data_IF_175601997001
#
_entry.id   IF_175601997001
#
_cell.length_a   1.000
_cell.length_b   1.000
_cell.length_c   1.000
_cell.angle_alpha   90.00
_cell.angle_beta   90.00
_cell.angle_gamma   90.00
#
_symmetry.space_group_name_H-M   'P 1'
#
loop_
_entity.id
_entity.type
_entity.pdbx_description
1 polymer ?
#
# COMPACT_ATOMS: atom_id res chain seq x y z
N UNK A 1 -5.77 -12.75 -2.83
CA UNK A 1 -4.56 -12.21 -2.85
C UNK A 1 -3.95 -12.98 -1.79
N UNK A 2 -2.49 -12.88 -1.32
CA UNK A 2 -1.66 -13.18 -0.02
C UNK A 2 -1.28 -12.07 0.94
N UNK A 3 -2.19 -12.40 2.19
CA UNK A 3 -1.88 -11.36 3.34
C UNK A 3 -0.61 -11.50 3.31
N UNK A 4 0.13 -10.15 3.29
CA UNK A 4 1.93 -9.27 3.79
C UNK A 4 1.47 -8.86 5.34
N UNK A 5 2.77 -9.38 5.87
CA UNK A 5 3.11 -8.84 7.13
C UNK A 5 3.97 -7.56 7.42
N UNK A 6 3.92 -6.48 6.18
CA UNK A 6 4.06 -5.07 6.64
C UNK A 6 3.29 -4.68 4.85
N UNK A 7 2.97 -3.17 5.21
CA UNK A 7 2.63 -2.38 3.83
C UNK A 7 3.54 -1.87 3.22
N UNK A 8 3.53 -1.63 1.95
CA UNK A 8 4.67 -1.05 0.70
C UNK A 8 4.89 0.29 0.75
N UNK A 9 3.69 1.16 1.90
CA UNK A 9 3.64 2.32 1.97
C UNK A 9 3.82 2.42 3.60
N UNK A 10 3.99 3.57 3.57
CA UNK A 10 3.79 3.99 5.42
C UNK A 10 2.66 4.71 5.47
N UNK A 11 1.99 4.44 6.85
CA UNK A 11 1.02 4.34 7.44
C UNK A 11 0.71 5.00 8.94
N UNK A 12 -0.14 5.80 8.46
CA UNK A 12 -0.81 6.56 10.28
C UNK A 12 -2.18 7.03 10.16
N UNK A 13 -2.87 6.52 11.30
CA UNK A 13 -4.25 6.65 11.27
C UNK A 13 -4.11 7.17 12.74
N UNK A 14 -5.28 7.99 12.86
CA UNK A 14 -5.79 8.57 14.11
C UNK A 14 -7.40 8.47 13.75
N UNK A 15 -8.48 8.18 15.12
CA UNK A 15 -9.56 8.36 15.04
C UNK A 15 -10.14 9.10 16.30
N UNK A 16 -11.17 10.01 16.41
CA UNK A 16 -11.09 10.29 17.92
C UNK A 16 -12.78 10.52 17.33
N UNK A 17 -13.70 10.30 18.66
CA UNK A 17 -14.94 10.53 19.00
C UNK A 17 -15.53 11.83 18.63
N UNK A 18 -14.71 13.18 18.37
CA UNK A 18 -15.30 14.32 18.91
C UNK A 18 -15.19 14.73 19.27
N UNK A 19 -15.78 15.84 19.90
CA UNK A 19 -16.55 16.72 21.73
C UNK A 19 -18.03 16.57 21.84
N UNK A 20 -18.71 16.34 20.94
CA UNK A 20 -19.81 16.00 21.02
C UNK A 20 -20.73 14.73 21.94
N UNK A 21 -19.59 14.08 23.10
CA UNK A 21 -19.57 13.09 23.97
C UNK A 21 -20.47 11.45 22.80
N UNK A 22 -20.74 11.64 22.06
CA UNK A 22 -21.38 10.32 21.00
C UNK A 22 -20.25 9.03 21.14
N UNK A 23 -20.91 8.12 20.55
CA UNK A 23 -20.10 7.19 20.29
C UNK A 23 -19.20 7.60 19.01
N UNK A 24 -18.27 6.81 18.95
CA UNK A 24 -17.22 6.49 17.40
C UNK A 24 -17.93 5.74 16.37
N UNK A 25 -18.59 6.21 15.25
CA UNK A 25 -19.41 5.49 14.14
C UNK A 25 -18.20 5.58 13.07
N UNK A 26 -18.04 6.14 13.45
CA UNK A 26 -16.41 6.29 12.06
C UNK A 26 -15.56 4.97 12.16
N UNK A 27 -15.28 4.10 11.02
CA UNK A 27 -14.64 2.68 11.05
C UNK A 27 -13.55 3.05 10.00
N UNK A 28 -12.23 2.48 10.03
CA UNK A 28 -11.29 2.30 9.01
C UNK A 28 -10.58 1.23 8.66
N UNK A 29 -10.04 0.88 7.90
CA UNK A 29 -9.28 -0.73 7.26
C UNK A 29 -8.05 -0.24 6.65
N UNK A 30 -6.63 -0.75 6.76
CA UNK A 30 -5.91 -0.93 6.00
C UNK A 30 -5.05 -2.67 6.09
N UNK A 31 -5.29 -2.99 4.62
CA UNK A 31 -5.43 -4.25 4.60
C UNK A 31 -3.98 -4.55 3.48
N UNK A 32 -2.95 -5.33 3.86
CA UNK A 32 -1.84 -5.28 2.84
C UNK A 32 -1.60 -6.63 2.10
N UNK A 33 -1.13 -7.05 1.28
CA UNK A 33 -1.33 -7.86 0.76
C UNK A 33 -0.02 -8.24 -0.78
N UNK A 34 -0.04 -9.46 -1.43
CA UNK A 34 0.77 -9.44 -2.61
C UNK A 34 -0.16 -10.56 -3.19
N UNK A 35 -0.52 -9.47 -4.63
CA UNK A 35 -1.17 -10.60 -5.76
C UNK A 35 -0.89 -11.94 -5.72
N UNK A 36 0.19 -13.12 -5.56
CA UNK A 36 0.23 -14.05 -5.54
C UNK A 36 1.75 -14.54 -5.09
N UNK A 37 1.36 -15.82 -4.94
CA UNK A 37 3.16 -16.73 -4.96
C UNK A 37 4.05 -16.26 -6.17
N UNK A 38 3.77 -16.26 -7.17
CA UNK A 38 4.29 -15.93 -8.22
C UNK A 38 4.37 -14.72 -9.09
N UNK A 39 3.55 -14.08 -8.24
CA UNK A 39 3.07 -11.95 -8.76
C UNK A 39 3.69 -11.74 -6.93
N UNK A 40 4.93 -11.21 -6.56
CA UNK A 40 4.92 -10.78 -5.46
C UNK A 40 4.55 -9.55 -5.46
N UNK A 41 3.55 -8.50 -6.53
CA UNK A 41 3.09 -7.15 -6.57
C UNK A 41 2.96 -6.76 -5.04
N UNK A 42 3.03 -5.92 -4.54
CA UNK A 42 2.35 -5.38 -3.40
C UNK A 42 0.78 -4.72 -3.82
N UNK A 43 0.15 -4.96 -2.30
CA UNK A 43 -0.78 -4.44 -2.71
C UNK A 43 -1.51 -3.60 -1.36
N UNK A 44 -2.05 -2.68 -1.77
CA UNK A 44 -2.25 -1.87 -0.19
C UNK A 44 -4.24 -1.51 -0.24
N UNK A 45 -4.83 -1.93 0.41
CA UNK A 45 -5.98 -1.36 0.64
C UNK A 45 -6.35 -0.33 1.77
N UNK A 46 -6.65 0.51 1.59
CA UNK A 46 -7.52 1.35 2.27
C UNK A 46 -8.81 2.10 2.61
N UNK A 47 -9.36 1.80 3.75
CA UNK A 47 -10.98 2.32 3.51
C UNK A 47 -11.00 2.88 4.72
N UNK A 48 -11.82 4.17 4.48
CA UNK A 48 -12.55 5.18 6.07
C UNK A 48 -13.79 4.72 5.03
N UNK A 49 -14.64 5.01 6.60
CA UNK A 49 -16.45 4.62 6.54
C UNK A 49 -16.93 5.59 7.59
N UNK A 50 -17.57 6.85 7.67
CA UNK A 50 -18.23 7.48 8.06
C UNK A 50 -19.85 6.53 8.52
N UNK A 51 -20.05 6.19 9.58
CA UNK A 51 -21.65 5.63 9.97
C UNK A 51 -22.43 6.79 10.13
N UNK A 52 -23.55 6.44 9.51
CA UNK A 52 -24.74 7.42 9.31
C UNK A 52 -25.98 6.46 9.87
N UNK A 53 -27.12 7.14 10.76
CA UNK A 53 -27.86 6.34 11.18
C UNK A 53 -28.56 6.30 12.54
N UNK A 54 -28.12 7.17 13.50
CA UNK A 54 -28.62 7.68 14.72
C UNK A 54 -27.73 6.62 15.87
N UNK A 55 -27.30 6.64 17.02
CA UNK A 55 -27.45 5.35 18.48
C UNK A 55 -26.44 4.64 17.71
N UNK A 56 -25.98 3.24 17.76
CA UNK A 56 -25.10 2.29 17.40
C UNK A 56 -25.50 1.97 15.88
N UNK A 57 -26.34 2.11 15.28
CA UNK A 57 -26.51 1.63 13.90
C UNK A 57 -24.99 2.09 12.82
N UNK A 58 -25.37 3.22 12.63
CA UNK A 58 -23.97 3.67 12.06
C UNK A 58 -23.20 2.87 12.52
N UNK A 59 -22.23 2.86 13.36
CA UNK A 59 -21.19 2.36 14.08
C UNK A 59 -21.54 0.75 13.18
N UNK A 60 -22.37 0.02 13.41
CA UNK A 60 -22.34 -1.45 12.58
C UNK A 60 -22.64 -1.40 11.10
N UNK A 61 -22.88 -0.13 10.68
CA UNK A 61 -22.82 -0.18 8.65
C UNK A 61 -21.66 0.21 8.54
N UNK A 62 -20.73 0.82 9.51
CA UNK A 62 -19.70 1.50 8.93
C UNK A 62 -18.33 -0.26 8.98
N UNK A 63 -18.34 -0.61 10.29
CA UNK A 63 -17.89 -2.00 10.69
C UNK A 63 -18.35 -2.89 9.41
N UNK A 64 -19.46 -3.16 9.10
CA UNK A 64 -19.66 -4.15 8.33
C UNK A 64 -19.02 -3.51 6.59
N UNK A 65 -18.78 -2.24 6.66
CA UNK A 65 -18.17 -1.45 5.40
C UNK A 65 -17.00 -1.86 5.04
N UNK A 66 -16.08 -1.82 6.21
CA UNK A 66 -14.73 -2.08 6.51
C UNK A 66 -13.87 -3.60 6.19
N UNK A 67 -15.09 -3.93 6.77
CA UNK A 67 -14.63 -5.77 7.20
C UNK A 67 -15.32 -6.11 5.67
N UNK A 68 -16.54 -5.96 4.75
CA UNK A 68 -16.77 -6.65 3.62
C UNK A 68 -15.97 -6.51 2.39
N UNK A 69 -15.74 -4.74 2.33
CA UNK A 69 -14.85 -4.28 1.41
C UNK A 69 -13.81 -4.87 1.08
N UNK A 70 -13.16 -4.75 2.71
CA UNK A 70 -11.47 -5.58 2.56
C UNK A 70 -11.30 -7.54 1.94
N UNK A 71 -12.34 -8.08 3.03
CA UNK A 71 -12.79 -9.42 2.20
C UNK A 71 -12.67 -10.13 1.10
N UNK A 72 -13.65 -8.80 0.33
CA UNK A 72 -14.01 -9.30 -0.81
C UNK A 72 -12.65 -8.91 -1.79
N UNK A 73 -11.84 -7.29 -1.41
CA UNK A 73 -11.06 -7.58 -2.44
C UNK A 73 -9.72 -8.14 -2.28
N UNK A 74 -9.36 -8.37 -0.69
CA UNK A 74 -8.55 -9.67 -0.45
C UNK A 74 -8.75 -10.80 -1.38
N UNK A 75 -9.93 -11.60 -1.26
CA UNK A 75 -10.32 -12.84 -2.02
C UNK A 75 -10.08 -12.68 -3.47
N UNK A 76 -9.75 -11.41 -4.50
CA UNK A 76 -10.13 -10.83 -5.78
C UNK A 76 -8.30 -10.92 -5.84
N UNK A 77 -8.39 -11.85 -7.27
CA UNK A 77 -7.47 -12.00 -8.35
C UNK A 77 -6.42 -10.55 -8.81
N UNK A 78 -7.42 -9.38 -8.52
CA UNK A 78 -6.78 -7.68 -8.26
C UNK A 78 -6.48 -7.94 -10.41
N UNK A 79 -7.45 -8.54 -10.79
CA UNK A 79 -7.11 -8.35 -12.67
C UNK A 79 -7.86 -7.17 -13.12
N UNK A 80 -8.92 -6.76 -11.87
CA UNK A 80 -9.83 -5.70 -12.68
C UNK A 80 -9.66 -4.97 -11.50
N UNK A 81 -9.12 -4.07 -11.03
CA UNK A 81 -8.95 -3.49 -9.73
C UNK A 81 -10.87 -2.31 -9.58
N UNK A 82 -10.70 -1.76 -10.43
CA UNK A 82 -11.72 -0.72 -10.55
C UNK A 82 -13.59 -1.62 -10.05
N UNK A 83 -13.19 -2.44 -11.38
CA UNK A 83 -14.62 -3.35 -11.37
C UNK A 83 -15.02 -4.06 -9.95
N UNK A 84 -13.79 -4.37 -9.51
CA UNK A 84 -13.86 -5.32 -8.13
C UNK A 84 -14.15 -4.06 -6.88
N UNK A 85 -13.63 -2.88 -6.81
CA UNK A 85 -13.95 -2.32 -5.97
C UNK A 85 -15.26 -1.80 -6.06
N UNK A 86 -15.53 -1.56 -7.51
CA UNK A 86 -17.27 -1.13 -7.32
C UNK A 86 -18.14 -2.26 -7.27
N UNK A 87 -18.16 -3.19 -7.18
CA UNK A 87 -18.59 -4.59 -7.14
C UNK A 87 -18.54 -4.56 -5.45
N UNK A 88 -17.32 -4.63 -5.20
CA UNK A 88 -17.02 -4.70 -3.44
C UNK A 88 -18.51 -3.53 -2.64
N UNK A 89 -18.24 -2.50 -2.89
CA UNK A 89 -18.98 -1.33 -2.35
C UNK A 89 -20.63 -1.61 -2.53
N UNK A 90 -20.74 -1.96 -4.03
CA UNK A 90 -22.26 -2.43 -4.43
C UNK A 90 -23.07 -3.24 -3.51
N UNK A 91 -22.31 -4.86 -3.54
CA UNK A 91 -22.66 -6.02 -2.55
C UNK A 91 -22.42 -5.68 -0.99
N UNK A 92 -21.46 -4.64 -0.24
CA UNK A 92 -21.80 -4.10 0.59
C UNK A 92 -22.78 -3.47 1.01
N UNK A 93 -23.16 -2.96 0.33
CA UNK A 93 -24.25 -1.69 0.43
C UNK A 93 -25.72 -2.73 0.22
N UNK A 94 -25.68 -3.79 -0.45
CA UNK A 94 -27.15 -4.29 -0.11
C UNK A 94 -26.97 -4.98 0.84
N UNK A 95 -25.61 -5.61 1.40
CA UNK A 95 -25.65 -6.49 2.91
C UNK A 95 -26.42 -5.62 4.14
N UNK A 96 -25.58 -4.36 3.78
CA UNK A 96 -26.27 -3.44 5.24
C UNK A 96 -27.63 -2.87 4.70
N UNK A 97 -27.77 -3.00 4.12
CA UNK A 97 -29.36 -3.20 3.70
C UNK A 97 -30.49 -4.25 3.71
N UNK A 98 -29.88 -5.24 3.83
CA UNK A 98 -30.25 -6.63 4.23
C UNK A 98 -30.43 -6.59 5.66
N UNK A 99 -28.80 -6.10 5.97
CA UNK A 99 -29.00 -6.07 8.10
C UNK A 99 -29.98 -5.34 8.40
N UNK A 100 -30.13 -4.15 8.11
CA UNK A 100 -31.01 -3.29 8.66
C UNK A 100 -32.48 -3.54 8.37
N UNK A 101 -32.71 -4.61 7.94
CA UNK A 101 -34.24 -4.80 7.88
C UNK A 101 -34.25 -6.16 8.74
N UNK A 102 -33.58 -6.81 9.11
CA UNK A 102 -33.23 -8.04 9.66
C UNK A 102 -33.29 -7.33 11.22
N UNK A 103 -32.64 -6.29 11.92
CA UNK A 103 -33.04 -5.84 13.05
C UNK A 103 -33.24 -4.44 13.21
N UNK A 104 -34.51 -4.37 14.35
CA UNK A 104 -35.39 -3.10 13.96
C UNK A 104 -34.47 -2.06 14.89
N UNK A 105 -33.28 -2.40 15.42
CA UNK A 105 -32.57 -1.47 16.22
C UNK A 105 -31.55 -0.66 14.87
N UNK A 106 -31.74 -1.45 14.04
CA UNK A 106 -30.48 -0.97 13.31
C UNK A 106 -31.09 -0.49 11.41
N UNK A 107 -32.51 -0.34 11.78
CA UNK A 107 -33.17 0.35 10.36
C UNK A 107 -32.87 1.72 9.84
N UNK A 108 -32.84 1.82 8.85
CA UNK A 108 -32.18 2.78 8.79
C UNK A 108 -30.39 3.17 8.96
N UNK A 109 -29.41 2.32 8.79
CA UNK A 109 -28.42 2.68 9.09
C UNK A 109 -27.53 2.43 8.05
N UNK A 110 -26.68 3.59 7.22
CA UNK A 110 -25.87 3.40 6.44
C UNK A 110 -24.73 4.28 6.98
N UNK A 111 -23.93 3.79 5.66
CA UNK A 111 -22.22 4.58 5.82
C UNK A 111 -21.70 5.04 4.68
N UNK A 112 -20.56 5.80 4.66
CA UNK A 112 -20.03 6.49 3.76
C UNK A 112 -19.04 5.15 3.33
N UNK A 113 -18.19 5.55 2.03
CA UNK A 113 -16.59 4.82 1.81
C UNK A 113 -16.35 5.15 0.91
N UNK A 114 -14.92 5.60 1.27
CA UNK A 114 -13.91 6.23 0.62
C UNK A 114 -12.50 5.03 0.53
N UNK A 115 -12.38 4.59 -0.17
CA UNK A 115 -11.46 3.20 -0.72
C UNK A 115 -10.45 4.06 -1.65
N UNK A 116 -9.20 3.38 -1.19
CA UNK A 116 -8.17 3.92 -1.98
C UNK A 116 -6.85 2.41 -2.36
N UNK A 117 -6.78 2.20 -3.46
CA UNK A 117 -6.47 0.37 -3.52
C UNK A 117 -5.35 0.62 -4.36
N UNK A 118 -3.85 0.60 -3.72
CA UNK A 118 -2.12 0.63 -4.22
C UNK A 118 -1.94 -0.48 -4.66
N UNK A 119 -2.02 -0.80 -5.81
CA UNK A 119 -1.56 -2.08 -6.47
C UNK A 119 0.26 -2.10 -7.44
N UNK A 120 1.05 -2.18 -6.42
CA UNK A 120 2.63 -1.50 -6.98
C UNK A 120 2.24 0.10 -6.62
N UNK A 121 2.96 0.56 -7.60
CA UNK A 121 2.78 2.20 -7.44
C UNK A 121 1.25 2.70 -8.30
N UNK A 122 0.52 1.94 -8.10
CA UNK A 122 -0.66 2.23 -9.27
C UNK A 122 -1.83 2.95 -8.09
N UNK A 123 -3.08 3.75 -8.34
CA UNK A 123 -3.83 4.06 -7.35
C UNK A 123 -5.25 4.00 -8.06
N UNK A 124 -6.12 3.25 -7.06
CA UNK A 124 -7.54 3.07 -7.85
C UNK A 124 -8.32 3.12 -6.36
N UNK A 125 -9.50 3.81 -6.69
CA UNK A 125 -10.43 4.85 -5.85
C UNK A 125 -11.69 4.24 -6.78
N UNK A 126 -12.40 4.08 -5.12
CA UNK A 126 -14.23 4.12 -5.53
C UNK A 126 -14.64 4.44 -4.16
N UNK A 127 -15.78 5.70 -4.29
CA UNK A 127 -16.43 6.09 -2.89
C UNK A 127 -17.78 6.38 -3.29
N UNK A 128 -18.76 6.90 -2.13
CA UNK A 128 -19.97 6.31 -2.34
C UNK A 128 -19.99 7.50 -0.73
N UNK A 129 -20.57 8.60 -0.72
CA UNK A 129 -20.81 9.93 0.43
C UNK A 129 -19.77 10.97 0.49
N UNK A 130 -19.43 11.43 1.18
CA UNK A 130 -18.67 12.55 1.64
C UNK A 130 -17.07 12.35 2.62
N UNK A 131 -16.94 11.95 2.60
CA UNK A 131 -15.53 10.88 3.03
C UNK A 131 -14.73 11.62 1.99
N UNK A 132 -14.05 11.50 2.19
CA UNK A 132 -12.97 12.09 1.00
C UNK A 132 -11.36 11.64 0.88
N UNK A 133 -10.64 11.43 -0.37
CA UNK A 133 -9.58 11.27 -0.76
C UNK A 133 -8.74 12.31 -1.17
N UNK A 134 -7.58 12.84 -1.22
CA UNK A 134 -6.68 13.64 -1.35
C UNK A 134 -5.73 13.20 -2.00
N UNK A 135 -4.74 13.87 -2.85
CA UNK A 135 -3.06 13.68 -3.15
C UNK A 135 -2.67 15.12 -2.62
N UNK A 136 -1.54 14.70 -2.14
CA UNK A 136 -0.48 16.04 -1.39
C UNK A 136 0.81 15.65 -2.49
N UNK A 137 0.99 16.44 -3.55
CA UNK A 137 1.81 16.03 -4.36
C UNK A 137 2.76 16.93 -4.55
N UNK A 138 4.04 17.35 -4.76
CA UNK A 138 4.65 18.36 -5.09
C UNK A 138 4.26 19.89 -4.57
N UNK A 139 3.60 19.65 -2.95
CA UNK A 139 3.85 20.79 -2.01
C UNK A 139 2.20 21.63 -2.08
N UNK A 140 1.18 20.41 -3.47
CA UNK A 140 -0.04 21.42 -3.28
C UNK A 140 -1.27 19.97 -3.05
N UNK A 141 -1.78 20.07 -2.68
CA UNK A 141 -3.21 19.60 -2.29
C UNK A 141 -4.46 18.97 -2.85
N UNK A 142 -4.73 18.13 -3.25
CA UNK A 142 -5.69 17.94 -4.50
C UNK A 142 -6.75 17.22 -3.97
N UNK A 143 -7.85 17.54 -3.72
CA UNK A 143 -9.35 16.98 -3.47
C UNK A 143 -9.31 15.72 -5.06
N UNK A 144 -9.44 13.88 -4.82
CA UNK A 144 -9.08 13.74 -5.61
C UNK A 144 -11.08 13.08 -6.05
N UNK A 145 -11.56 12.85 -4.73
CA UNK A 145 -13.08 12.39 -4.82
C UNK A 145 -14.06 13.59 -5.06
N UNK A 146 -15.31 13.67 -5.39
CA UNK A 146 -16.30 14.56 -5.25
C UNK A 146 -17.17 13.87 -4.09
N UNK A 147 -18.11 15.26 -3.59
CA UNK A 147 -19.19 14.46 -2.36
C UNK A 147 -20.05 14.21 -2.99
N UNK A 148 -20.46 13.20 -2.24
CA UNK A 148 -22.26 13.04 -2.55
C UNK A 148 -23.31 13.68 -1.87
N UNK A 149 -23.49 14.61 -1.78
CA UNK A 149 -24.11 15.53 -0.64
C UNK A 149 -25.09 16.95 -2.00
N UNK A 150 -26.20 17.10 -0.83
CA UNK A 150 -26.93 17.87 -1.72
C UNK A 150 -26.60 18.93 -2.56
N UNK A 151 -25.73 19.29 -1.47
CA UNK A 151 -24.67 21.02 -1.95
C UNK A 151 -23.91 21.12 -3.21
N UNK A 152 -23.36 19.72 -2.69
CA UNK A 152 -22.44 19.31 -4.32
C UNK A 152 -23.11 19.23 -5.60
N UNK A 153 -24.48 18.35 -5.34
CA UNK A 153 -25.55 18.71 -6.52
C UNK A 153 -26.03 19.99 -7.22
N UNK A 154 -26.32 20.46 -5.99
CA UNK A 154 -26.76 21.93 -6.33
C UNK A 154 -25.75 23.03 -6.89
N UNK A 155 -24.11 22.83 -6.36
CA UNK A 155 -23.31 23.65 -7.02
C UNK A 155 -23.10 23.05 -8.76
N UNK A 156 -22.80 21.40 -8.67
CA UNK A 156 -22.62 21.22 -10.02
C UNK A 156 -23.66 21.57 -10.99
N UNK A 157 -25.30 22.02 -10.50
CA UNK A 157 -26.40 22.00 -11.43
C UNK A 157 -26.01 24.12 -11.28
N UNK A 158 -24.98 24.82 -10.46
CA UNK A 158 -25.82 26.28 -10.70
C UNK A 158 -26.74 26.48 -10.15
N UNK A 159 -27.14 25.62 -9.31
CA UNK A 159 -28.46 26.34 -8.21
C UNK A 159 -27.72 27.09 -7.03
N UNK A 160 -26.18 26.80 -6.76
CA UNK A 160 -25.95 27.58 -5.92
C UNK A 160 -24.42 28.12 -5.88
N UNK A 161 -24.08 28.96 -5.65
CA UNK A 161 -22.74 29.55 -5.65
C UNK A 161 -21.69 28.97 -4.74
N UNK A 162 -20.51 29.12 -5.16
CA UNK A 162 -19.52 28.33 -3.43
C UNK A 162 -19.90 28.71 -2.42
N UNK A 163 -20.35 30.11 -2.19
CA UNK A 163 -20.18 31.13 -0.92
C UNK A 163 -21.77 30.41 -0.39
N UNK A 164 -22.83 30.53 -1.38
CA UNK A 164 -24.12 29.66 -0.76
C UNK A 164 -23.67 28.51 -0.28
N UNK A 165 -23.30 27.53 -0.64
CA UNK A 165 -23.15 26.14 -0.40
C UNK A 165 -22.53 25.89 1.28
N UNK A 166 -21.37 27.14 1.53
CA UNK A 166 -21.20 26.87 2.95
C UNK A 166 -21.16 26.65 4.42
N UNK A 167 -22.42 27.18 4.15
CA UNK A 167 -23.49 27.55 5.41
C UNK A 167 -24.67 26.68 5.49
N UNK A 168 -24.77 26.51 4.01
CA UNK A 168 -26.48 25.72 4.02
C UNK A 168 -26.91 24.67 4.84
N UNK A 169 -28.18 25.20 4.89
CA UNK A 169 -28.63 23.93 6.30
C UNK A 169 -28.56 22.70 5.35
N UNK A 170 -28.42 22.31 4.59
CA UNK A 170 -28.54 20.85 3.47
C UNK A 170 -27.07 20.11 3.68
N UNK A 171 -26.02 21.01 4.12
CA UNK A 171 -24.75 20.83 3.86
C UNK A 171 -24.50 19.26 4.08
N UNK A 172 -24.76 19.12 4.84
CA UNK A 172 -24.39 17.26 5.53
C UNK A 172 -25.61 16.39 5.04
N UNK A 173 -26.47 16.87 4.02
CA UNK A 173 -27.66 15.79 3.55
C UNK A 173 -26.66 14.58 2.65
N UNK A 174 -26.42 13.68 2.93
CA UNK A 174 -25.51 12.77 2.11
C UNK A 174 -26.56 11.77 0.83
N UNK A 175 -26.68 12.05 -0.39
CA UNK A 175 -27.36 11.52 -1.39
C UNK A 175 -27.01 10.35 -2.12
N UNK A 176 -25.83 9.71 -1.63
CA UNK A 176 -24.95 8.79 -1.80
C UNK A 176 -24.57 7.96 -0.81
N UNK A 177 -24.86 6.93 -0.50
CA UNK A 177 -24.25 5.81 0.44
C UNK A 177 -24.54 4.52 0.82
N UNK A 178 -23.82 3.68 1.02
CA UNK A 178 -24.02 2.56 1.42
C UNK A 178 -25.04 1.98 2.38
N UNK A 179 -26.10 0.67 2.08
CA UNK A 179 -27.11 0.96 3.06
C UNK A 179 -28.01 1.39 2.33
N UNK A 180 -28.59 2.39 1.23
CA UNK A 180 -29.66 2.82 0.66
C UNK A 180 -30.19 1.77 0.14
N UNK A 181 -31.73 1.78 -0.05
CA UNK A 181 -32.63 0.90 -0.57
C UNK A 181 -32.64 0.64 -2.46
N UNK A 182 -32.07 1.79 -2.64
CA UNK A 182 -31.38 1.49 -3.89
C UNK A 182 -29.98 1.16 -4.55
N UNK A 183 -29.87 0.55 -5.73
CA UNK A 183 -28.86 -0.21 -5.93
C UNK A 183 -27.58 0.62 -6.25
N UNK A 184 -26.55 0.57 -5.20
CA UNK A 184 -25.36 1.45 -5.21
C UNK A 184 -24.43 1.38 -6.28
N UNK A 185 -24.69 2.49 -7.10
CA UNK A 185 -23.50 2.85 -7.98
C UNK A 185 -21.94 3.57 -7.17
N UNK A 186 -20.98 3.00 -7.36
CA UNK A 186 -19.90 3.45 -6.62
C UNK A 186 -19.57 4.69 -7.86
N UNK A 187 -18.94 5.77 -6.80
CA UNK A 187 -18.19 6.64 -7.94
C UNK A 187 -16.52 6.18 -7.87
N UNK A 188 -16.17 6.20 -9.33
CA UNK A 188 -14.72 5.58 -10.03
C UNK A 188 -14.46 6.95 -10.10
N UNK A 189 -14.31 8.36 -9.85
CA UNK A 189 -14.03 9.72 -10.82
C UNK A 189 -12.58 9.87 -9.48
N UNK A 190 -11.63 10.05 -10.27
CA UNK A 190 -10.17 10.43 -9.58
C UNK A 190 -10.39 11.87 -10.49
N UNK A 191 -10.55 12.75 -10.08
CA UNK A 191 -10.11 14.12 -10.28
C UNK A 191 -9.20 14.78 -10.11
N UNK A 192 -7.74 14.64 -11.00
CA UNK A 192 -6.63 15.27 -10.68
C UNK A 192 -6.78 16.80 -11.46
N UNK A 193 -7.85 17.28 -12.03
CA UNK A 193 -7.74 18.63 -12.50
C UNK A 193 -8.92 19.56 -12.39
N UNK A 194 -8.91 20.54 -11.73
CA UNK A 194 -9.71 21.49 -12.24
C UNK A 194 -10.89 20.88 -13.80
N UNK A 195 -12.27 21.15 -13.82
CA UNK A 195 -13.16 21.39 -14.88
C UNK A 195 -12.72 19.85 -16.08
N UNK A 196 -12.36 18.79 -15.56
CA UNK A 196 -12.45 17.24 -16.15
C UNK A 196 -13.71 17.05 -15.85
N UNK A 197 -14.49 16.65 -17.02
CA UNK A 197 -15.48 15.72 -17.27
C UNK A 197 -15.66 14.75 -16.60
N UNK A 198 -16.58 14.11 -16.39
CA UNK A 198 -16.56 12.29 -15.46
C UNK A 198 -15.70 11.65 -16.36
N UNK A 199 -15.80 11.27 -17.50
CA UNK A 199 -15.11 10.53 -18.68
C UNK A 199 -13.66 10.74 -18.22
N UNK A 200 -13.06 12.07 -18.19
CA UNK A 200 -11.57 12.44 -17.89
C UNK A 200 -11.42 11.66 -16.38
N UNK A 201 -12.34 12.26 -15.30
CA UNK A 201 -12.03 11.57 -14.17
C UNK A 201 -11.56 10.48 -13.98
N UNK A 202 -12.52 9.50 -14.35
CA UNK A 202 -12.79 8.14 -14.60
C UNK A 202 -11.12 7.52 -15.07
N UNK A 203 -11.15 7.79 -16.50
CA UNK A 203 -9.78 7.63 -17.10
C UNK A 203 -8.72 7.38 -16.09
N UNK A 204 -8.64 8.26 -14.85
CA UNK A 204 -7.71 8.69 -14.13
C UNK A 204 -7.09 7.45 -13.55
N UNK A 205 -8.33 6.48 -13.42
CA UNK A 205 -7.88 4.98 -12.90
C UNK A 205 -6.21 4.25 -12.98
N UNK A 206 -6.08 4.10 -12.28
CA UNK A 206 -4.68 3.34 -12.38
C UNK A 206 -3.49 4.67 -12.54
N UNK A 207 -3.66 5.87 -11.76
CA UNK A 207 -3.25 6.41 -11.69
C UNK A 207 -2.21 6.40 -10.97
N UNK A 208 -0.24 6.97 -11.40
CA UNK A 208 0.70 6.38 -10.90
C UNK A 208 1.05 7.40 -9.48
N UNK A 209 1.47 6.76 -8.62
CA UNK A 209 1.83 7.49 -7.78
C UNK A 209 3.61 7.76 -7.97
N UNK A 210 3.70 8.96 -6.96
CA UNK A 210 5.26 9.11 -7.21
C UNK A 210 5.96 9.10 -6.05
N UNK A 211 7.17 8.81 -5.96
CA UNK A 211 7.95 8.57 -4.12
C UNK A 211 7.77 10.26 -4.00
N UNK A 212 7.44 10.09 -2.43
CA UNK A 212 6.96 11.35 -2.13
C UNK A 212 5.79 11.79 -1.86
N UNK A 213 4.89 10.98 -2.97
CA UNK A 213 3.40 11.39 -2.79
C UNK A 213 2.67 10.76 -1.52
N UNK A 214 2.02 11.56 -0.70
CA UNK A 214 1.42 11.25 -0.01
C UNK A 214 -0.61 11.39 0.34
N UNK A 215 -1.06 9.77 0.37
CA UNK A 215 -2.58 10.00 -0.17
C UNK A 215 -2.60 10.46 1.77
N UNK A 216 -4.26 11.06 1.65
CA UNK A 216 -5.12 11.33 2.97
C UNK A 216 -6.75 10.91 2.62
N UNK A 217 -7.01 9.64 3.42
CA UNK A 217 -8.55 9.96 2.88
C UNK A 217 -9.05 10.20 4.60
N UNK A 218 -10.04 10.94 4.93
CA UNK A 218 -11.07 11.74 5.87
C UNK A 218 -12.27 11.73 5.66
N UNK A 219 -12.83 10.94 7.26
CA UNK A 219 -14.34 11.41 7.22
C UNK A 219 -14.65 12.95 7.37
N UNK A 220 -15.81 13.44 7.13
CA UNK A 220 -16.29 14.82 7.50
C UNK A 220 -16.45 15.62 8.23
N UNK A 221 -16.02 15.30 9.43
CA UNK A 221 -15.73 15.74 10.65
C UNK A 221 -14.11 16.28 10.79
N UNK A 222 -13.55 16.22 9.73
CA UNK A 222 -12.28 16.78 9.68
C UNK A 222 -12.90 18.11 8.88
N UNK A 223 -13.27 18.05 7.59
CA UNK A 223 -13.25 18.70 6.33
C UNK A 223 -14.34 19.67 6.44
N UNK A 224 -15.28 19.62 7.38
CA UNK A 224 -16.38 20.61 8.14
C UNK A 224 -15.54 21.41 8.58
N UNK A 225 -14.81 21.60 9.65
CA UNK A 225 -13.70 22.02 10.46
C UNK A 225 -12.58 22.64 10.06
N UNK A 226 -12.37 22.25 8.91
CA UNK A 226 -10.50 22.23 8.49
C UNK A 226 -10.20 22.47 7.06
N UNK A 227 -10.07 23.52 7.00
CA UNK A 227 -9.99 24.12 5.42
C UNK A 227 -8.99 23.13 4.75
N UNK A 228 -8.81 23.27 4.02
CA UNK A 228 -7.98 22.32 2.68
C UNK A 228 -6.01 22.71 2.94
N UNK A 229 -6.49 24.33 3.03
CA UNK A 229 -5.19 24.74 2.96
C UNK A 229 -4.12 24.43 4.22
N UNK A 230 -5.23 24.62 5.11
CA UNK A 230 -4.98 24.05 6.61
C UNK A 230 -4.31 22.27 6.79
N UNK A 231 -5.35 21.88 6.14
CA UNK A 231 -4.41 20.35 5.99
C UNK A 231 -3.16 19.83 4.96
N UNK A 232 -3.22 21.15 4.03
CA UNK A 232 -1.73 21.25 3.35
C UNK A 232 -0.81 21.53 4.12
N UNK A 233 -1.16 22.43 4.97
CA UNK A 233 -0.21 23.26 5.85
C UNK A 233 0.92 22.31 6.99
N UNK A 234 -0.10 21.19 7.87
CA UNK A 234 -0.09 19.91 8.69
C UNK A 234 0.54 19.30 8.30
N UNK A 235 0.22 18.80 6.73
CA UNK A 235 1.12 18.25 6.00
C UNK A 235 2.13 18.06 5.57
N UNK A 236 2.37 19.48 5.32
CA UNK A 236 3.54 19.81 4.93
C UNK A 236 4.75 19.95 5.65
N UNK A 237 4.48 20.23 7.02
CA UNK A 237 5.27 20.22 8.27
C UNK A 237 6.28 18.86 8.56
N UNK A 238 7.30 19.42 8.71
CA UNK A 238 8.86 18.64 8.97
C UNK A 238 8.45 17.38 10.33
N UNK A 239 7.14 16.99 10.90
CA UNK A 239 6.46 17.07 12.50
C UNK A 239 6.46 15.28 11.99
N UNK A 240 6.52 14.71 10.87
CA UNK A 240 6.23 12.96 11.07
C UNK A 240 4.70 13.25 11.38
N UNK A 241 4.10 12.20 10.30
CA UNK A 241 2.92 11.92 9.73
C UNK A 241 1.88 11.76 10.50
N UNK A 242 2.56 11.01 11.91
CA UNK A 242 1.04 10.94 13.24
C UNK A 242 0.77 11.97 14.18
N UNK A 243 2.26 13.29 14.12
CA UNK A 243 1.71 14.35 14.61
C UNK A 243 0.95 15.24 13.83
N UNK A 244 1.04 15.16 12.62
CA UNK A 244 0.10 16.22 11.74
C UNK A 244 -1.24 15.71 12.03
N UNK A 245 -1.64 14.28 11.79
CA UNK A 245 -3.08 13.89 11.70
C UNK A 245 -3.23 14.29 13.49
N UNK A 246 -2.41 14.36 14.30
CA UNK A 246 -3.25 14.44 15.92
C UNK A 246 -3.11 15.75 16.00
N UNK A 247 -2.75 16.95 14.93
CA UNK A 247 -2.55 18.27 14.95
C UNK A 247 -3.58 18.63 14.55
N UNK A 248 -4.07 17.82 13.14
CA UNK A 248 -5.57 18.08 12.50
C UNK A 248 -7.08 17.83 13.41
N UNK A 249 -6.89 16.52 14.23
CA UNK A 249 -7.78 16.16 14.92
C UNK A 249 -7.77 17.32 16.12
N UNK A 250 -7.11 17.73 16.63
CA UNK A 250 -6.76 18.86 17.84
C UNK A 250 -7.15 20.31 17.03
N UNK A 251 -7.06 20.37 15.77
CA UNK A 251 -7.58 21.48 15.28
C UNK A 251 -8.96 21.30 14.94
N UNK A 252 -9.72 20.42 14.49
CA UNK A 252 -10.90 20.28 14.39
C UNK A 252 -12.11 20.05 15.76
N UNK A 253 -11.26 19.53 16.94
CA UNK A 253 -11.97 19.98 18.24
C UNK A 253 -12.08 21.29 18.80
N UNK A 254 -10.74 22.05 18.38
CA UNK A 254 -10.96 22.95 19.20
C UNK A 254 -11.69 24.02 18.52
N UNK A 255 -12.60 23.48 17.20
CA UNK A 255 -13.59 24.45 16.62
C UNK A 255 -14.83 23.63 17.05
N UNK A 256 -15.00 22.72 17.50
CA UNK A 256 -16.08 21.97 18.50
C UNK A 256 -16.44 20.70 18.25
N UNK A 257 -15.94 20.31 17.69
CA UNK A 257 -15.70 18.72 17.58
C UNK A 257 -17.12 18.20 16.85
N UNK A 258 -17.51 18.58 15.80
CA UNK A 258 -19.02 18.50 15.93
C UNK A 258 -19.52 17.10 15.39
N UNK A 259 -18.58 15.89 15.02
CA UNK A 259 -18.49 15.03 14.75
C UNK A 259 -17.43 14.03 14.92
N UNK A 260 -17.50 13.01 14.61
CA UNK A 260 -16.37 11.85 14.66
C UNK A 260 -15.27 11.95 13.71
N UNK A 261 -13.99 12.29 13.96
CA UNK A 261 -13.05 12.65 12.62
C UNK A 261 -12.34 11.23 12.71
N UNK A 262 -12.10 11.00 11.45
CA UNK A 262 -11.28 9.82 11.11
C UNK A 262 -10.41 10.22 9.67
N UNK A 263 -8.76 9.85 9.90
CA UNK A 263 -8.33 10.48 9.36
C UNK A 263 -6.89 9.26 8.96
N UNK A 264 -6.81 9.13 7.94
CA UNK A 264 -5.38 8.13 7.55
C UNK A 264 -4.48 8.84 6.34
N UNK A 265 -3.36 8.23 6.39
CA UNK A 265 -2.61 9.12 5.42
C UNK A 265 -1.89 7.82 4.97
N UNK A 266 -1.06 7.73 3.37
CA UNK A 266 -0.63 6.30 3.28
C UNK A 266 0.85 7.47 2.27
N UNK A 267 1.83 7.02 2.53
CA UNK A 267 3.31 7.81 1.70
C UNK A 267 3.69 7.01 0.95
N UNK A 268 3.76 7.16 -0.22
CA UNK A 268 4.95 6.52 -1.18
C UNK A 268 6.62 6.77 -0.21
N UNK A 269 6.84 5.84 -0.37
CA UNK A 269 8.85 5.99 -0.05
C UNK A 269 9.70 6.82 -0.82
N UNK A 270 9.91 7.62 -0.14
CA UNK A 270 10.90 8.07 -1.28
C UNK A 270 11.90 7.03 -1.89
N UNK A 271 12.39 7.71 -3.20
CA UNK A 271 12.92 7.10 -3.73
C UNK A 271 14.31 6.51 -2.94
N UNK A 272 14.89 5.32 -2.71
CA UNK A 272 16.55 5.15 -2.07
C UNK A 272 17.37 6.11 -2.85
N UNK A 273 17.85 7.34 -1.99
CA UNK A 273 18.79 7.62 -2.46
C UNK A 273 20.06 6.25 -3.00
N UNK A 274 19.94 6.50 -4.16
CA UNK A 274 20.99 5.41 -4.80
C UNK A 274 22.39 6.21 -4.34
N UNK A 275 22.69 5.81 -3.27
CA UNK A 275 24.28 5.99 -2.71
C UNK A 275 25.35 5.88 -4.45
N UNK A 276 25.17 6.83 -4.89
CA UNK A 276 26.44 7.23 -5.91
C UNK A 276 27.55 6.15 -5.11
N UNK A 277 27.82 4.97 -5.40
CA UNK A 277 29.33 4.63 -4.75
C UNK A 277 30.26 5.40 -5.39
N UNK A 278 30.19 6.55 -4.83
CA UNK A 278 31.80 7.23 -4.73
C UNK A 278 32.82 6.21 -4.75
N UNK A 279 33.10 5.57 -5.29
CA UNK A 279 34.41 4.61 -5.33
C UNK A 279 35.09 6.08 -4.66
N UNK A 280 36.07 5.59 -3.67
CA UNK A 280 36.82 6.71 -2.71
C UNK A 280 37.69 6.87 -3.80
N UNK A 281 38.04 8.29 -4.34
CA UNK A 281 39.58 8.65 -5.36
C UNK A 281 40.44 7.56 -4.52
N UNK A 282 40.35 7.60 -3.14
CA UNK A 282 41.71 7.03 -2.75
C UNK A 282 41.79 5.15 -2.89
N UNK A 283 40.52 4.68 -3.48
CA UNK A 283 40.52 3.02 -4.07
C UNK A 283 40.79 3.05 -5.39
N UNK A 284 40.40 4.39 -5.93
CA UNK A 284 40.82 4.03 -7.58
C UNK A 284 42.56 4.63 -7.83
N UNK A 285 42.55 5.32 -6.77
CA UNK A 285 44.47 5.90 -6.71
C UNK A 285 45.13 4.78 -5.77
N UNK A 286 44.80 3.60 -5.14
CA UNK A 286 45.10 2.64 -4.90
C UNK A 286 45.68 1.43 -5.72
N UNK A 287 44.61 0.91 -6.66
CA UNK A 287 44.15 0.01 -7.82
C UNK A 287 45.38 0.71 -9.16
N UNK A 288 45.34 2.00 -9.39
CA UNK A 288 46.55 2.54 -10.26
C UNK A 288 47.57 2.81 -9.94
N UNK A 289 48.38 2.76 -8.53
CA UNK A 289 49.15 2.60 -8.06
C UNK A 289 49.97 1.69 -7.87
N UNK A 290 49.24 0.52 -7.52
CA UNK A 290 49.32 -0.60 -7.32
C UNK A 290 49.57 -1.78 -8.56
N UNK A 291 48.55 -1.29 -9.44
CA UNK A 291 49.05 -1.49 -11.29
C UNK A 291 50.28 -1.17 -11.67
N UNK A 292 50.20 0.09 -11.06
CA UNK A 292 52.08 1.01 -11.73
C UNK A 292 52.82 -0.15 -10.91
N UNK A 293 53.04 -0.34 -9.73
CA UNK A 293 53.94 -1.38 -9.13
C UNK A 293 54.26 -2.57 -9.91
N UNK A 294 53.24 -3.22 -10.21
CA UNK A 294 52.88 -4.26 -10.91
C UNK A 294 53.73 -4.50 -12.27
N UNK A 295 53.25 -3.46 -13.21
CA UNK A 295 54.08 -3.39 -14.39
C UNK A 295 55.29 -2.50 -14.02
N UNK A 296 56.29 -1.93 -13.24
CA UNK A 296 57.08 -1.54 -12.86
C UNK A 296 58.61 -3.00 -12.39
N UNK A 297 57.71 -3.92 -11.63
CA UNK A 297 58.15 -5.04 -11.10
C UNK A 297 58.19 -6.08 -12.29
N UNK A 298 57.25 -6.01 -13.26
CA UNK A 298 57.18 -7.01 -14.37
C UNK A 298 58.50 -6.60 -15.39
N UNK A 299 58.37 -5.14 -16.08
CA UNK A 299 59.52 -4.82 -16.58
C UNK A 299 60.77 -4.97 -16.08
N UNK A 300 61.56 -4.77 -14.68
CA UNK A 300 62.63 -5.24 -13.81
C UNK A 300 62.64 -6.35 -14.12
N UNK A 301 62.15 -7.68 -13.55
CA UNK A 301 62.00 -8.89 -14.42
C UNK A 301 62.18 -9.20 -15.72
N UNK A 302 61.84 -8.70 -16.59
CA UNK A 302 61.96 -8.41 -18.05
C UNK A 302 63.35 -8.23 -18.68
N UNK A 303 64.05 -7.15 -17.75
CA UNK A 303 65.19 -6.51 -17.82
C UNK A 303 66.20 -7.25 -17.85
N UNK A 304 65.89 -8.34 -16.13
CA UNK A 304 67.17 -9.00 -15.83
C UNK A 304 67.13 -10.29 -16.68
N UNK A 305 65.97 -10.77 -17.02
CA UNK A 305 66.13 -12.03 -18.22
C UNK A 305 66.65 -11.50 -18.83
N UNK A 306 66.80 -10.62 -20.08
CA UNK A 306 67.39 -10.05 -20.98
C UNK A 306 68.49 -9.68 -20.49
N UNK A 307 69.25 -9.64 -19.60
CA UNK A 307 70.66 -9.29 -19.12
C UNK A 307 71.28 -10.37 -18.91
N UNK A 308 70.67 -11.27 -18.41
CA UNK A 308 71.26 -13.03 -18.33
C UNK A 308 71.34 -13.93 -19.40
N UNK A 309 70.41 -13.50 -20.67
CA UNK A 309 70.54 -14.15 -21.07
C UNK A 309 71.29 -13.47 -22.79
N UNK A 310 72.15 -12.26 -22.32
CA UNK A 310 72.88 -11.24 -22.93
C UNK A 310 74.17 -11.98 -22.72
N UNK A 311 74.35 -12.43 -21.70
CA UNK A 311 75.92 -12.83 -20.95
C UNK A 311 76.28 -14.20 -20.77
N UNK A 312 74.80 -14.95 -21.40
CA UNK A 312 74.56 -16.76 -21.35
C UNK A 312 75.58 -17.29 -22.40
N UNK A 313 76.47 -16.51 -23.51
CA UNK A 313 76.52 -16.89 -25.03
C UNK A 313 78.37 -17.01 -24.82
N UNK A 314 78.79 -17.60 -23.94
CA UNK A 314 79.80 -18.58 -23.96
C UNK A 314 80.44 -19.52 -22.99
N UNK A 315 80.19 -20.61 -23.78
CA UNK A 315 80.87 -21.88 -23.31
C UNK A 315 80.12 -22.84 -23.22
N UNK A 316 80.79 -24.26 -24.60
CA UNK A 316 81.26 -25.18 -24.50
C UNK A 316 80.21 -26.75 -24.73
N UNK A 317 80.65 -26.55 -25.95
CA UNK A 317 79.75 -28.12 -26.68
C UNK A 317 80.57 -29.60 -25.58
N UNK A 318 79.88 -30.38 -25.31
CA UNK A 318 80.07 -31.87 -25.21
C UNK A 318 78.83 -32.63 -25.43
N UNK A 319 78.74 -33.47 -26.33
CA UNK A 319 78.31 -34.86 -26.76
C UNK A 319 77.35 -36.16 -26.05
N UNK A 320 76.30 -36.22 -26.67
CA UNK A 320 75.65 -37.12 -26.33
C UNK A 320 76.35 -38.45 -25.58
N UNK A 321 75.32 -39.20 -25.35
CA UNK A 321 74.84 -40.96 -26.09
C UNK A 321 73.56 -41.08 -25.88
N UNK A 322 73.06 -41.05 -26.90
CA UNK A 322 71.80 -42.01 -27.10
C UNK A 322 71.23 -43.00 -26.53
N UNK A 323 70.17 -43.54 -25.75
CA UNK A 323 69.06 -44.64 -25.84
C UNK A 323 68.24 -44.66 -25.85
N UNK A 324 67.43 -45.13 -26.60
CA UNK A 324 66.03 -45.22 -26.80
C UNK A 324 65.65 -47.11 -26.17
N UNK A 325 64.31 -47.10 -26.37
CA UNK A 325 63.05 -47.18 -25.96
C UNK A 325 62.77 -48.28 -24.97
N UNK A 326 61.72 -48.61 -24.08
CA UNK A 326 60.86 -49.17 -23.63
C UNK A 326 59.13 -49.19 -23.52
N UNK A 327 58.36 -49.64 -24.55
CA UNK A 327 57.05 -49.72 -24.44
C UNK A 327 56.30 -50.51 -23.60
N UNK A 328 55.24 -50.12 -22.87
CA UNK A 328 54.19 -50.61 -22.75
C UNK A 328 52.79 -50.01 -22.28
N UNK A 329 51.66 -50.09 -23.17
CA UNK A 329 50.50 -49.63 -22.84
C UNK A 329 49.54 -50.97 -22.23
N UNK A 330 48.30 -51.16 -22.54
CA UNK A 330 47.51 -50.29 -21.59
C UNK A 330 46.45 -51.40 -20.40
N UNK A 331 45.92 -51.11 -19.28
CA UNK A 331 44.83 -51.96 -19.20
C UNK A 331 43.55 -50.93 -18.28
N UNK A 332 42.13 -50.84 -19.14
CA UNK A 332 40.91 -50.59 -19.26
C UNK A 332 40.47 -51.15 -17.46
N UNK A 333 39.46 -50.48 -17.13
CA UNK A 333 38.74 -50.89 -15.99
C UNK A 333 37.91 -49.97 -15.75
N UNK A 334 36.60 -50.18 -15.99
CA UNK A 334 35.62 -49.76 -16.04
C UNK A 334 34.30 -50.36 -14.95
N UNK A 335 33.33 -50.01 -15.14
CA UNK A 335 32.71 -49.31 -13.75
C UNK A 335 31.93 -50.28 -13.00
N UNK A 336 31.73 -49.73 -11.89
CA UNK A 336 30.69 -50.35 -11.38
C UNK A 336 29.14 -49.01 -10.16
N UNK A 337 28.01 -49.48 -10.47
CA UNK A 337 27.03 -48.92 -10.04
C UNK A 337 26.48 -49.88 -9.06
N UNK A 338 25.80 -50.14 -7.58
CA UNK A 338 24.64 -50.04 -7.88
C UNK A 338 24.45 -48.82 -6.42
N UNK A 339 22.83 -48.29 -6.69
CA UNK A 339 21.63 -48.26 -6.31
C UNK A 339 21.29 -48.81 -5.02
N UNK A 340 20.72 -48.27 -4.10
CA UNK A 340 19.49 -48.39 -3.44
C UNK A 340 18.73 -47.62 -2.36
N UNK A 341 17.99 -47.48 -3.11
CA UNK A 341 16.71 -46.71 -1.92
C UNK A 341 16.71 -47.20 -0.54
N UNK A 342 16.34 -45.87 0.41
CA UNK A 342 15.64 -46.50 1.73
C UNK A 342 14.64 -45.43 1.82
N UNK A 343 13.68 -45.60 2.22
CA UNK A 343 11.94 -45.23 2.32
C UNK A 343 12.15 -45.26 4.04
N UNK A 344 11.80 -43.87 4.23
CA UNK A 344 11.49 -43.52 5.61
C UNK A 344 10.19 -43.14 5.41
N UNK A 345 9.93 -43.68 6.61
CA UNK A 345 8.22 -43.83 6.88
C UNK A 345 7.41 -42.39 7.54
N UNK A 346 6.30 -42.00 6.81
CA UNK A 346 5.30 -40.96 7.37
C UNK A 346 5.15 -41.19 9.23
N UNK A 347 5.42 -39.92 10.22
CA UNK A 347 4.69 -40.08 11.10
C UNK A 347 2.89 -39.82 11.27
N UNK A 348 1.95 -40.66 12.38
CA UNK A 348 1.21 -40.65 12.28
C UNK A 348 0.22 -39.44 12.53
N UNK A 349 -0.85 -38.97 12.28
CA UNK A 349 -1.84 -37.69 12.47
C UNK A 349 -1.79 -37.63 14.13
N UNK A 350 -1.99 -36.47 14.54
CA UNK A 350 -2.72 -35.83 15.49
C UNK A 350 -4.02 -35.59 15.63
N UNK A 351 -4.71 -36.21 16.84
CA UNK A 351 -6.02 -36.00 16.94
C UNK A 351 -6.70 -34.43 16.97
N UNK A 352 -7.89 -33.98 16.45
CA UNK A 352 -8.71 -33.30 16.59
C UNK A 352 -9.20 -32.70 17.86
N UNK A 353 -9.40 -31.17 17.96
CA UNK A 353 -9.96 -30.98 19.57
C UNK A 353 -11.32 -30.55 19.12
N UNK A 354 -11.63 -31.36 20.64
CA UNK A 354 -13.35 -30.95 21.00
C UNK A 354 -13.74 -30.01 21.32
N UNK A 355 -14.58 -29.78 20.61
CA UNK A 355 -15.52 -28.36 20.96
C UNK A 355 -16.18 -28.61 22.54
N UNK A 356 -15.86 -27.49 23.19
CA UNK A 356 -16.99 -27.38 24.66
C UNK A 356 -17.71 -26.95 24.41
N UNK A 357 -18.62 -28.02 25.27
CA UNK A 357 -20.61 -27.68 25.15
C UNK A 357 -20.94 -26.14 25.94
N UNK A 358 -21.85 -25.59 25.72
CA UNK A 358 -22.68 -24.24 25.98
C UNK A 358 -22.92 -24.23 28.18
N UNK A 359 -22.19 -23.06 28.08
CA UNK A 359 -22.35 -22.72 29.19
C UNK A 359 -24.29 -21.92 29.15
N UNK A 360 -25.24 -22.56 30.03
CA UNK A 360 -26.76 -22.15 30.25
C UNK A 360 -26.60 -21.02 31.06
N UNK A 361 -27.35 -19.35 30.48
CA UNK A 361 -27.49 -18.33 31.20
C UNK A 361 -28.85 -19.16 32.29
N UNK A 362 -28.26 -18.72 33.60
CA UNK A 362 -29.36 -18.01 34.59
C UNK A 362 -29.83 -16.86 34.93
N UNK A 363 -31.27 -16.82 34.67
CA UNK A 363 -32.20 -15.99 35.04
C UNK A 363 -31.61 -15.54 36.21
N UNK A 364 -31.88 -14.45 36.93
CA UNK A 364 -32.41 -13.86 37.63
C UNK A 364 -32.83 -12.25 37.97
N UNK A 365 -34.55 -12.84 38.93
CA UNK A 365 -35.10 -11.35 38.89
C UNK A 365 -35.19 -10.10 39.11
#
# INVERSE_FOLDING_TARGET
MIPAGRAHLHVAAVTHPGQRGKSNEDRFAVSAHRLSRSDPTPSLLAIVADGVGGHRAGEVAAEMAVETISRLVAESDAAQPVRILSQALARTSQLIFEQSHRDLAQVGMGTTAACAWIIGDRLYSATAGDSRLYLLRNGALQRLTTDHTWVQEALDHGVLSPEQARDHPNAHVIRRYLGSKHPLHADLRLRLRQGESDAQAEANQGMRLLPGDRLLLCSDGLTDLVEDAEILAALSADNGSEEALNGLVNLANARGGHDNITILTLEMPPKPIQSRLRLSRRRVLSCLVGGAILLAVLLLAAGVSWILLRDGGLLGSTSTPQAQPTSLAPTTGTPIIPAEASATPLPPASPTPSVPASATLATAT
#
